data_IF_892855111238
#
_entry.id   IF_892855111238
#
_cell.length_a   1.000
_cell.length_b   1.000
_cell.length_c   1.000
_cell.angle_alpha   90.00
_cell.angle_beta   90.00
_cell.angle_gamma   90.00
#
_symmetry.space_group_name_H-M   'P 1'
#
loop_
_entity.id
_entity.type
_entity.pdbx_description
1 polymer ?
#
# COMPACT_ATOMS: atom_id res chain seq x y z
N UNK A 1 -17.58 4.94 -27.31
CA UNK A 1 -16.31 3.92 -27.08
C UNK A 1 -16.72 2.46 -26.75
N UNK A 2 -16.11 1.53 -26.45
CA UNK A 2 -17.02 0.55 -26.57
C UNK A 2 -15.95 -0.08 -25.38
N UNK A 3 -16.54 -1.32 -24.61
CA UNK A 3 -15.69 -1.29 -23.36
C UNK A 3 -14.27 -1.29 -23.40
N UNK A 4 -14.03 -2.70 -24.33
CA UNK A 4 -12.56 -2.88 -24.77
C UNK A 4 -11.73 -1.84 -25.33
N UNK A 5 -12.18 -0.49 -26.29
CA UNK A 5 -11.55 0.35 -26.23
C UNK A 5 -11.18 0.98 -25.16
N UNK A 6 -12.19 1.00 -24.14
CA UNK A 6 -11.77 2.00 -23.05
C UNK A 6 -10.78 1.26 -22.13
N UNK A 7 -10.70 0.37 -21.70
CA UNK A 7 -9.53 -0.85 -21.01
C UNK A 7 -8.22 -0.48 -21.80
N UNK A 8 -8.03 -0.76 -23.05
CA UNK A 8 -7.23 -0.74 -23.79
C UNK A 8 -6.51 1.09 -23.99
N UNK A 9 -7.37 1.60 -24.11
CA UNK A 9 -6.50 3.08 -23.57
C UNK A 9 -6.68 3.39 -22.40
N UNK A 10 -6.87 2.94 -21.35
CA UNK A 10 -6.34 2.60 -19.64
C UNK A 10 -5.14 2.60 -19.72
N UNK A 11 -5.07 1.15 -20.15
CA UNK A 11 -3.52 0.31 -20.42
C UNK A 11 -2.54 0.99 -21.01
N UNK A 12 -2.72 1.47 -21.78
CA UNK A 12 -1.84 2.51 -22.59
C UNK A 12 -1.16 3.81 -21.94
N UNK A 13 -2.33 4.13 -21.00
CA UNK A 13 -2.33 5.07 -20.13
C UNK A 13 -1.16 5.41 -18.91
N UNK A 14 -1.05 3.76 -18.48
CA UNK A 14 -0.36 4.04 -17.62
C UNK A 14 1.19 4.38 -17.77
N UNK A 15 1.92 4.48 -16.76
CA UNK A 15 3.01 4.73 -16.21
C UNK A 15 3.89 3.86 -15.33
N UNK A 16 5.05 3.93 -15.11
CA UNK A 16 5.67 2.99 -13.88
C UNK A 16 5.53 3.73 -13.00
N UNK A 17 4.98 4.78 -12.49
CA UNK A 17 4.31 5.07 -10.83
C UNK A 17 3.03 4.61 -11.00
N UNK A 18 2.15 3.83 -12.10
CA UNK A 18 0.77 3.30 -11.28
C UNK A 18 1.41 1.94 -11.34
N UNK A 19 0.62 1.41 -10.04
CA UNK A 19 1.01 0.22 -9.52
C UNK A 19 0.99 -1.28 -10.36
N UNK A 20 -0.21 -1.18 -10.95
CA UNK A 20 -0.23 -2.28 -12.00
C UNK A 20 0.79 -2.14 -12.87
N UNK A 21 1.36 -1.23 -13.44
CA UNK A 21 2.53 -1.28 -14.53
C UNK A 21 3.89 -1.40 -13.53
N UNK A 22 3.99 -0.56 -12.88
CA UNK A 22 5.37 -0.80 -11.73
C UNK A 22 5.34 -2.20 -11.48
N UNK A 23 3.76 -3.21 -11.10
CA UNK A 23 4.65 -4.64 -10.55
C UNK A 23 4.63 -5.73 -11.60
N UNK A 24 3.94 -5.16 -12.70
CA UNK A 24 4.86 -5.97 -14.16
C UNK A 24 5.80 -5.72 -14.65
N UNK A 25 6.45 -4.41 -14.66
CA UNK A 25 7.81 -4.07 -14.93
C UNK A 25 8.81 -4.82 -13.75
N UNK A 26 8.52 -4.76 -12.74
CA UNK A 26 9.31 -5.57 -11.27
C UNK A 26 9.54 -7.35 -11.45
N UNK A 27 8.75 -7.71 -12.58
CA UNK A 27 9.02 -9.28 -12.69
C UNK A 27 10.15 -8.96 -13.57
N UNK A 28 11.05 -8.33 -14.25
CA UNK A 28 11.99 -8.46 -14.80
C UNK A 28 13.27 -7.96 -13.66
N UNK A 29 14.29 -9.12 -13.54
CA UNK A 29 15.30 -8.98 -12.66
C UNK A 29 16.48 -7.68 -13.00
N UNK A 30 16.33 -7.73 -13.98
CA UNK A 30 17.25 -6.45 -15.25
C UNK A 30 16.46 -5.47 -14.60
N UNK A 31 15.26 -4.71 -14.71
CA UNK A 31 14.59 -3.48 -14.14
C UNK A 31 14.85 -2.90 -13.19
N UNK A 32 14.53 -4.31 -12.41
CA UNK A 32 14.85 -4.54 -10.39
C UNK A 32 16.26 -3.93 -10.09
N UNK A 33 17.71 -4.55 -11.06
CA UNK A 33 18.72 -4.40 -10.60
C UNK A 33 19.08 -2.46 -11.32
N UNK A 34 18.51 -2.47 -12.39
CA UNK A 34 18.45 -0.92 -13.09
C UNK A 34 17.99 0.08 -11.82
N UNK A 35 17.10 0.19 -11.59
CA UNK A 35 16.20 0.75 -10.72
C UNK A 35 17.28 0.86 -9.18
N UNK A 36 17.70 0.14 -8.47
CA UNK A 36 18.21 -0.08 -7.30
C UNK A 36 19.19 0.37 -7.38
N UNK A 37 20.58 0.17 -8.26
CA UNK A 37 21.49 0.91 -8.73
C UNK A 37 21.90 1.98 -8.88
N UNK A 38 20.72 2.42 -9.18
CA UNK A 38 20.16 4.22 -9.49
C UNK A 38 19.76 4.59 -7.63
N UNK A 39 19.27 4.06 -7.10
CA UNK A 39 18.70 4.34 -5.80
C UNK A 39 19.59 4.10 -5.04
N UNK A 40 20.25 3.20 -4.86
CA UNK A 40 21.71 3.03 -4.02
C UNK A 40 22.40 3.28 -4.28
N UNK A 41 22.62 4.08 -5.46
CA UNK A 41 24.47 4.55 -5.99
C UNK A 41 25.40 3.71 -5.93
N UNK A 42 25.03 2.96 -6.73
CA UNK A 42 25.57 1.38 -6.17
C UNK A 42 25.86 0.91 -7.79
N UNK A 43 26.54 0.84 -8.51
CA UNK A 43 26.77 0.61 -10.15
C UNK A 43 27.19 -0.75 -9.93
N UNK A 44 27.88 -1.84 -9.40
CA UNK A 44 27.98 -2.91 -9.05
C UNK A 44 26.79 -3.81 -8.34
N UNK A 45 25.65 -3.03 -7.49
CA UNK A 45 24.68 -4.02 -7.13
C UNK A 45 24.01 -5.26 -7.99
N UNK A 46 24.21 -6.36 -7.44
CA UNK A 46 23.57 -7.43 -7.79
C UNK A 46 22.08 -7.37 -7.44
N UNK A 47 21.00 -8.03 -8.31
CA UNK A 47 19.50 -8.34 -7.25
C UNK A 47 19.21 -9.72 -7.34
N UNK A 48 19.47 -10.50 -6.97
CA UNK A 48 19.66 -11.79 -6.97
C UNK A 48 18.44 -12.79 -6.90
N UNK A 49 16.95 -12.10 -6.44
CA UNK A 49 15.98 -12.36 -6.52
C UNK A 49 14.63 -11.26 -6.25
N UNK A 50 13.85 -11.34 -6.75
CA UNK A 50 13.09 -10.18 -7.26
C UNK A 50 11.01 -10.85 -6.41
N UNK A 51 10.88 -10.48 -6.05
CA UNK A 51 8.94 -10.73 -5.95
C UNK A 51 8.01 -9.09 -6.08
N UNK A 52 7.65 -9.28 -6.81
CA UNK A 52 6.36 -8.52 -7.05
C UNK A 52 5.33 -8.66 -5.87
N UNK A 53 4.71 -7.82 -5.45
CA UNK A 53 3.25 -7.49 -4.98
C UNK A 53 3.87 -8.80 -3.57
N UNK A 54 5.05 -8.63 -2.93
CA UNK A 54 4.92 -9.32 -1.46
C UNK A 54 4.26 -9.78 -0.65
N UNK A 55 3.53 -10.48 0.09
CA UNK A 55 2.05 -10.86 1.07
C UNK A 55 3.20 -11.32 2.12
N UNK A 56 3.23 -9.91 3.52
CA UNK A 56 3.98 -9.87 4.52
C UNK A 56 3.30 -10.11 5.49
N UNK A 57 2.75 -11.20 6.21
CA UNK A 57 1.22 -11.71 6.87
C UNK A 57 1.83 -10.92 8.41
N UNK A 58 0.93 -10.16 9.27
CA UNK A 58 1.26 -10.15 10.33
C UNK A 58 -0.41 -10.80 11.27
N UNK A 59 0.30 -12.04 11.76
CA UNK A 59 -0.55 -12.75 12.81
C UNK A 59 -1.28 -12.60 13.87
N UNK A 60 -1.14 -11.04 14.12
CA UNK A 60 -1.16 -10.32 15.24
C UNK A 60 -2.33 -8.54 14.78
N UNK A 61 -2.12 -8.73 13.77
CA UNK A 61 -2.53 -7.04 13.11
C UNK A 61 -2.84 -7.16 11.70
N UNK A 62 -2.49 -5.85 10.91
CA UNK A 62 -2.97 -5.46 9.46
C UNK A 62 -1.33 -6.43 8.90
N UNK A 63 -1.40 -7.32 8.21
CA UNK A 63 -0.52 -7.67 6.91
C UNK A 63 -0.72 -6.61 6.31
N UNK A 64 0.71 -6.05 5.45
CA UNK A 64 1.08 -5.63 4.25
C UNK A 64 1.09 -6.37 3.01
N UNK A 65 1.54 -5.56 1.83
CA UNK A 65 1.72 -6.17 0.46
C UNK A 65 2.72 -4.95 0.14
N UNK A 66 3.57 -5.48 -0.06
CA UNK A 66 4.68 -4.83 -0.88
C UNK A 66 5.00 -4.69 -2.38
N UNK A 67 4.78 -3.56 -3.39
CA UNK A 67 4.83 -3.43 -4.52
C UNK A 67 6.29 -4.79 -4.84
N UNK A 68 7.26 -4.01 -4.48
CA UNK A 68 8.71 -5.19 -4.57
C UNK A 68 9.16 -5.09 -3.66
N UNK A 69 9.58 -6.93 -3.18
CA UNK A 69 10.57 -7.25 -2.48
C UNK A 69 11.58 -7.77 -3.16
N UNK A 70 13.28 -7.06 -3.25
CA UNK A 70 14.33 -7.72 -3.16
C UNK A 70 15.13 -8.14 -2.49
N UNK A 71 16.21 -9.56 -3.46
CA UNK A 71 17.05 -9.71 -2.22
C UNK A 71 18.61 -9.35 -2.96
N UNK A 72 19.52 -8.83 -2.13
CA UNK A 72 20.73 -8.17 -3.23
C UNK A 72 22.02 -9.26 -2.45
N UNK A 73 22.76 -9.49 -3.84
CA UNK A 73 24.15 -10.76 -3.22
C UNK A 73 24.77 -10.12 -2.15
N UNK A 74 24.80 -8.53 -1.43
CA UNK A 74 25.24 -8.24 -0.45
C UNK A 74 24.38 -9.05 0.97
N UNK A 75 23.37 -9.58 0.83
CA UNK A 75 22.45 -10.14 2.10
C UNK A 75 21.16 -9.46 2.42
N UNK A 76 21.24 -7.84 1.26
CA UNK A 76 20.10 -7.19 2.14
C UNK A 76 19.14 -7.20 1.28
N UNK A 77 17.99 -7.23 1.95
CA UNK A 77 16.71 -7.22 2.09
C UNK A 77 16.16 -5.63 1.30
N UNK A 78 15.64 -5.26 0.06
CA UNK A 78 15.06 -4.20 -0.42
C UNK A 78 13.88 -4.29 -0.84
N UNK A 79 12.59 -3.71 0.04
CA UNK A 79 11.27 -3.52 -0.66
C UNK A 79 11.55 -1.91 -0.94
N UNK A 80 10.14 -1.75 -1.82
CA UNK A 80 10.06 -0.52 -2.54
C UNK A 80 8.71 -0.30 -2.77
N UNK A 81 8.39 0.61 -2.60
CA UNK A 81 6.44 1.13 -2.68
C UNK A 81 6.48 2.56 -3.79
N UNK A 82 5.53 2.36 -4.37
CA UNK A 82 4.92 3.15 -5.24
C UNK A 82 3.91 3.86 -4.65
N UNK A 83 4.10 4.99 -4.74
CA UNK A 83 2.71 6.00 -4.59
C UNK A 83 1.99 7.01 -5.57
N UNK A 84 0.94 7.73 -6.14
CA UNK A 84 0.74 8.76 -6.56
C UNK A 84 -0.13 9.84 -5.89
N UNK A 85 -1.02 9.19 -4.91
CA UNK A 85 -1.66 10.08 -4.24
C UNK A 85 -1.04 10.13 -2.95
N UNK A 86 -1.06 11.63 -2.19
CA UNK A 86 -0.36 12.04 -0.98
C UNK A 86 -1.74 11.90 0.08
N UNK A 87 -1.53 10.55 0.66
CA UNK A 87 -2.42 10.34 1.68
C UNK A 87 -2.10 10.42 3.33
N UNK A 88 -0.65 11.50 3.60
CA UNK A 88 -0.22 12.30 4.91
C UNK A 88 0.26 10.85 5.41
N UNK A 89 0.24 9.81 5.44
CA UNK A 89 0.79 8.20 6.03
C UNK A 89 2.13 8.40 5.64
N UNK A 90 2.65 8.12 4.75
CA UNK A 90 3.60 7.80 4.22
C UNK A 90 5.13 7.27 4.97
N UNK A 91 5.17 8.07 5.92
CA UNK A 91 6.40 7.68 6.46
C UNK A 91 6.21 6.63 8.12
N UNK A 92 4.81 6.84 8.31
CA UNK A 92 4.39 5.61 9.05
C UNK A 92 3.82 4.07 8.39
N UNK A 93 4.10 4.39 7.08
CA UNK A 93 3.76 3.28 6.18
C UNK A 93 4.75 2.48 6.14
N UNK A 94 5.90 3.49 6.02
CA UNK A 94 7.14 2.80 5.06
C UNK A 94 7.62 2.21 6.66
N UNK A 95 7.84 2.70 8.00
CA UNK A 95 7.76 2.00 8.97
C UNK A 95 7.20 0.90 9.78
N UNK A 96 6.25 1.00 9.01
CA UNK A 96 5.18 -0.48 9.59
C UNK A 96 5.65 -1.25 8.52
N UNK A 97 5.71 -1.32 7.19
CA UNK A 97 5.98 -2.29 5.87
C UNK A 97 7.75 -2.62 6.54
N UNK A 98 8.32 -1.83 7.32
CA UNK A 98 9.83 -1.62 7.18
C UNK A 98 10.19 -2.80 8.66
N UNK A 99 9.29 -2.74 9.43
CA UNK A 99 9.11 -3.44 10.96
C UNK A 99 8.47 -5.06 10.40
N UNK A 100 7.70 -4.82 10.00
CA UNK A 100 6.94 -6.32 9.59
C UNK A 100 7.64 -7.22 8.96
N UNK A 101 7.91 -6.43 7.34
CA UNK A 101 9.11 -7.45 6.52
C UNK A 101 10.08 -7.87 7.84
N UNK A 102 11.09 -7.32 8.72
CA UNK A 102 12.31 -7.02 9.40
C UNK A 102 11.64 -8.77 10.10
N UNK A 103 10.55 -8.18 10.86
CA UNK A 103 10.41 -9.22 11.76
C UNK A 103 9.73 -11.14 11.04
N UNK A 104 9.39 -10.70 9.68
CA UNK A 104 8.93 -11.95 9.00
C UNK A 104 10.65 -12.60 8.67
N UNK A 105 11.75 -11.68 8.44
CA UNK A 105 12.84 -12.57 7.70
C UNK A 105 13.94 -12.92 8.70
N UNK A 106 13.37 -12.95 10.11
CA UNK A 106 13.80 -13.03 11.19
C UNK A 106 13.83 -14.55 11.11
N UNK A 107 14.80 -15.57 11.21
CA UNK A 107 14.52 -17.22 11.55
C UNK A 107 13.95 -17.14 13.47
N UNK A 108 13.57 -17.79 13.62
CA UNK A 108 13.33 -18.19 14.91
C UNK A 108 14.61 -19.07 15.80
N UNK A 109 15.46 -18.29 16.79
CA UNK A 109 16.15 -18.52 17.52
C UNK A 109 17.69 -17.99 16.71
N UNK A 110 17.64 -17.70 15.74
CA UNK A 110 19.17 -16.35 15.07
C UNK A 110 19.12 -15.32 15.93
N UNK A 111 20.28 -14.89 15.81
CA UNK A 111 20.99 -13.71 16.78
C UNK A 111 20.57 -12.29 15.62
N UNK A 112 20.15 -11.54 16.71
CA UNK A 112 19.91 -10.29 15.97
C UNK A 112 21.02 -9.54 15.41
N UNK A 113 21.83 -10.01 14.98
CA UNK A 113 22.41 -9.48 14.42
C UNK A 113 23.17 -10.20 13.08
N UNK A 114 22.36 -11.46 12.75
CA UNK A 114 22.50 -12.07 11.29
C UNK A 114 21.29 -11.96 10.86
N UNK A 115 20.26 -10.91 11.12
CA UNK A 115 18.70 -10.63 10.32
C UNK A 115 19.43 -9.32 9.23
N UNK A 116 19.11 -10.17 8.54
CA UNK A 116 19.60 -8.93 6.79
C UNK A 116 19.15 -7.11 6.96
N UNK A 117 19.60 -6.55 6.60
CA UNK A 117 19.34 -5.40 6.79
C UNK A 117 18.59 -5.37 5.56
N UNK A 118 17.31 -4.06 6.00
CA UNK A 118 16.43 -4.06 5.28
C UNK A 118 16.31 -2.23 4.76
N UNK A 119 16.14 -2.20 3.92
CA UNK A 119 15.82 -1.05 2.93
C UNK A 119 14.55 -0.71 2.67
N UNK A 120 14.23 0.49 2.47
CA UNK A 120 12.85 0.99 2.13
C UNK A 120 13.37 2.30 1.12
N UNK A 121 12.59 2.12 -0.06
CA UNK A 121 12.65 2.58 -0.88
C UNK A 121 11.04 3.11 -1.12
N UNK A 122 11.02 4.16 -1.53
CA UNK A 122 9.39 4.77 -1.10
C UNK A 122 9.49 5.84 -2.68
N UNK A 123 8.75 5.59 -3.63
CA UNK A 123 8.97 6.26 -4.69
C UNK A 123 7.42 7.27 -5.09
N UNK A 124 7.62 8.56 -5.18
CA UNK A 124 6.14 9.37 -4.67
C UNK A 124 6.03 10.21 -5.85
N UNK A 125 5.03 10.63 -6.56
CA UNK A 125 4.41 11.37 -7.49
C UNK A 125 4.54 12.88 -6.77
N UNK A 126 4.88 12.93 -5.51
CA UNK A 126 5.11 14.06 -4.97
C UNK A 126 6.19 14.42 -4.14
N UNK A 127 6.23 15.30 -3.45
CA UNK A 127 7.80 15.70 -2.66
C UNK A 127 7.08 15.17 -0.94
N UNK A 128 7.14 13.92 -0.48
CA UNK A 128 6.80 14.13 0.75
C UNK A 128 7.63 14.92 2.20
N UNK A 129 9.02 15.36 1.85
CA UNK A 129 9.24 15.88 2.61
C UNK A 129 9.17 17.39 2.40
N UNK A 130 8.51 18.00 1.25
CA UNK A 130 8.47 19.81 0.49
C UNK A 130 9.76 20.37 0.80
N UNK A 131 10.78 19.80 0.63
CA UNK A 131 12.30 20.17 0.49
C UNK A 131 12.75 20.09 -1.06
N UNK A 132 12.42 19.88 -2.17
CA UNK A 132 12.85 19.90 -3.49
C UNK A 132 14.11 19.04 -3.60
N UNK A 133 14.08 18.15 -3.53
CA UNK A 133 15.25 17.04 -3.57
C UNK A 133 14.48 16.49 -4.28
N UNK A 134 15.39 15.73 -5.07
CA UNK A 134 15.00 14.16 -6.07
C UNK A 134 15.61 12.86 -5.06
N UNK A 135 15.74 12.89 -3.91
CA UNK A 135 15.88 12.11 -3.23
C UNK A 135 16.44 12.38 -1.73
N UNK A 136 16.05 11.44 -0.84
CA UNK A 136 15.80 12.06 0.58
C UNK A 136 16.63 10.61 1.10
N UNK A 137 17.59 10.85 1.89
CA UNK A 137 17.84 9.51 2.84
C UNK A 137 17.27 9.91 4.67
N UNK A 138 17.01 9.06 4.68
CA UNK A 138 16.43 9.51 6.65
C UNK A 138 17.53 8.20 7.21
N UNK A 139 18.24 8.71 8.30
CA UNK A 139 19.07 8.11 8.80
C UNK A 139 18.47 8.39 10.57
N UNK A 140 18.99 7.62 11.21
CA UNK A 140 19.02 7.57 12.69
C UNK A 140 20.13 8.18 13.19
N UNK A 141 20.23 9.42 13.96
CA UNK A 141 21.53 9.75 14.60
C UNK A 141 21.56 9.75 16.45
N UNK A 142 22.19 9.90 16.98
CA UNK A 142 22.15 9.98 18.28
C UNK A 142 22.71 11.08 18.56
N UNK A 143 21.43 11.82 19.21
CA UNK A 143 21.13 13.61 19.27
C UNK A 143 22.18 13.93 20.18
N UNK A 144 22.76 13.82 21.07
CA UNK A 144 23.88 14.14 21.81
C UNK A 144 25.04 14.27 21.30
N UNK A 145 25.47 13.27 20.07
CA UNK A 145 26.70 13.13 19.18
C UNK A 145 26.61 13.54 17.98
N UNK A 146 25.47 13.69 17.39
CA UNK A 146 25.56 13.63 16.40
C UNK A 146 25.81 12.59 15.00
N UNK A 147 26.45 11.32 15.82
CA UNK A 147 26.56 10.13 14.91
C UNK A 147 25.75 9.26 14.57
N UNK A 148 25.69 8.50 13.45
CA UNK A 148 24.92 8.13 12.50
C UNK A 148 24.68 6.32 13.46
N UNK A 149 23.79 6.21 13.81
CA UNK A 149 23.20 4.47 13.91
C UNK A 149 23.13 3.79 13.26
N UNK A 150 24.31 2.62 12.57
CA UNK A 150 23.47 1.87 12.05
C UNK A 150 22.79 0.88 13.06
N UNK A 151 21.94 0.20 12.53
CA UNK A 151 20.93 -1.15 12.97
C UNK A 151 20.41 -1.87 11.95
N UNK A 152 20.70 -1.72 11.02
CA UNK A 152 20.08 -2.59 9.89
C UNK A 152 19.28 -2.09 8.83
N UNK A 153 18.67 -0.62 9.17
CA UNK A 153 17.83 -0.28 8.86
C UNK A 153 17.84 1.32 7.72
N UNK A 154 17.73 0.91 6.68
CA UNK A 154 17.58 2.37 5.81
C UNK A 154 16.14 2.86 5.53
N UNK A 155 15.82 3.71 5.09
CA UNK A 155 14.71 4.50 4.35
C UNK A 155 15.26 5.18 3.11
N UNK A 156 14.63 5.45 2.14
CA UNK A 156 15.01 5.99 1.34
C UNK A 156 13.92 6.76 0.39
N UNK A 157 13.32 7.76 0.33
CA UNK A 157 12.51 8.96 -0.51
C UNK A 157 13.07 9.08 -1.68
N UNK A 158 12.17 9.25 -2.98
CA UNK A 158 12.36 9.17 -4.32
C UNK A 158 10.81 10.07 -4.82
N UNK A 159 11.22 11.11 -5.21
CA UNK A 159 10.41 12.50 -5.47
C UNK A 159 10.44 13.02 -6.98
N UNK A 160 9.53 12.14 -7.37
CA UNK A 160 9.25 12.11 -9.07
C UNK A 160 8.81 13.41 -9.57
N UNK A 161 8.73 14.09 -8.87
CA UNK A 161 8.76 16.21 -9.34
C UNK A 161 9.50 16.28 -9.58
N UNK A 162 10.68 16.04 -9.19
CA UNK A 162 11.69 17.25 -9.41
C UNK A 162 12.70 16.89 -10.73
N UNK A 163 12.69 17.80 -11.51
CA UNK A 163 13.84 17.50 -12.44
C UNK A 163 15.64 18.10 -12.26
N UNK A 164 16.05 17.67 -11.62
CA UNK A 164 17.50 18.60 -11.84
C UNK A 164 18.58 17.88 -12.24
N UNK A 165 17.96 17.21 -13.46
CA UNK A 165 19.09 16.52 -14.51
C UNK A 165 19.73 15.33 -13.64
N UNK A 166 19.22 15.16 -12.39
CA UNK A 166 20.35 13.53 -11.96
C UNK A 166 19.98 12.48 -12.51
N UNK A 167 20.86 11.63 -12.50
CA UNK A 167 20.25 10.39 -12.79
C UNK A 167 19.09 10.04 -12.15
N UNK A 168 18.59 10.01 -11.33
CA UNK A 168 17.29 9.89 -10.34
C UNK A 168 16.09 10.60 -10.57
N UNK A 169 16.66 12.35 -11.10
CA UNK A 169 15.10 12.43 -11.96
C UNK A 169 15.01 12.15 -13.62
N UNK A 170 16.22 11.71 -14.24
CA UNK A 170 15.87 11.49 -15.30
C UNK A 170 15.44 9.93 -15.32
N UNK A 171 15.46 9.20 -14.35
CA UNK A 171 14.84 7.58 -13.88
C UNK A 171 13.31 8.25 -13.81
N UNK A 172 12.78 8.89 -13.04
CA UNK A 172 11.50 9.80 -12.39
C UNK A 172 11.07 9.94 -13.54
N UNK A 173 11.61 10.63 -14.76
CA UNK A 173 10.80 11.29 -15.96
C UNK A 173 10.53 9.82 -16.72
N UNK A 174 11.26 8.51 -16.90
CA UNK A 174 10.87 7.70 -17.07
C UNK A 174 9.72 6.69 -16.34
N UNK A 175 9.17 7.14 -15.29
CA UNK A 175 8.07 6.62 -14.27
C UNK A 175 6.90 7.52 -14.65
N UNK A 176 6.93 9.04 -14.75
CA UNK A 176 6.06 9.76 -14.61
C UNK A 176 5.48 10.24 -16.24
N UNK A 177 6.42 10.33 -17.14
CA UNK A 177 6.04 10.81 -18.49
C UNK A 177 5.79 9.47 -19.18
N UNK A 178 5.01 9.66 -20.17
CA UNK A 178 4.00 9.03 -21.14
C UNK A 178 4.88 7.97 -21.85
N UNK A 179 5.82 9.21 -23.04
CA UNK A 179 6.34 8.76 -23.85
C UNK A 179 7.79 9.25 -23.91
N UNK A 180 8.14 8.93 -22.76
CA UNK A 180 9.66 9.37 -22.38
C UNK A 180 10.37 8.24 -22.12
N UNK A 181 11.42 7.90 -22.45
CA UNK A 181 12.89 6.74 -22.52
C UNK A 181 13.70 7.23 -22.20
N UNK A 182 15.01 6.64 -21.61
CA UNK A 182 16.31 6.95 -21.85
C UNK A 182 17.15 5.68 -22.41
N UNK A 183 17.68 6.08 -23.10
CA UNK A 183 18.77 5.16 -23.25
C UNK A 183 19.83 4.55 -22.32
N UNK A 184 20.44 5.61 -21.18
CA UNK A 184 20.86 5.31 -19.90
C UNK A 184 20.33 4.22 -18.64
N UNK A 185 18.94 3.88 -19.25
CA UNK A 185 18.18 3.41 -18.23
C UNK A 185 17.65 2.39 -19.81
N UNK A 186 18.10 1.30 -20.35
CA UNK A 186 17.50 0.56 -21.42
C UNK A 186 16.62 -1.01 -20.72
N UNK A 187 16.50 -1.00 -19.57
CA UNK A 187 15.95 -2.54 -19.25
C UNK A 187 14.56 -1.88 -19.19
N UNK A 188 14.69 -0.70 -18.42
CA UNK A 188 13.26 -0.10 -17.82
C UNK A 188 12.78 0.21 -18.91
N UNK A 189 13.22 1.52 -19.86
CA UNK A 189 12.81 2.24 -20.85
C UNK A 189 12.23 0.75 -21.63
N UNK A 190 13.25 -0.14 -22.09
CA UNK A 190 12.25 -1.19 -23.13
C UNK A 190 11.49 -1.83 -22.51
N UNK A 191 11.43 -2.27 -21.41
CA UNK A 191 10.16 -2.86 -20.71
C UNK A 191 8.14 -2.28 -20.49
N UNK A 192 8.87 -0.70 -20.45
CA UNK A 192 8.09 0.01 -20.68
C UNK A 192 7.52 0.32 -22.05
N UNK A 193 8.13 0.05 -23.00
CA UNK A 193 7.68 0.32 -24.03
C UNK A 193 7.23 -0.83 -24.83
N UNK A 194 7.47 -1.94 -24.52
CA UNK A 194 6.82 -3.15 -24.42
C UNK A 194 4.95 -3.04 -24.62
N UNK A 195 5.02 -2.82 -22.84
CA UNK A 195 3.61 -2.59 -22.48
C UNK A 195 3.02 -1.76 -22.91
N UNK A 196 3.66 -0.61 -23.67
CA UNK A 196 2.60 0.24 -23.91
C UNK A 196 2.61 0.36 -25.41
N UNK A 197 3.27 -0.23 -26.21
CA UNK A 197 2.97 0.17 -27.68
C UNK A 197 3.20 -1.52 -28.38
N UNK A 198 3.60 -2.67 -28.21
CA UNK A 198 3.62 -3.70 -28.60
C UNK A 198 1.93 -4.16 -28.27
N UNK A 199 1.10 -5.11 -29.51
CA UNK A 199 0.20 -5.68 -29.23
C UNK A 199 -0.19 -6.44 -28.05
N UNK A 200 1.16 -7.13 -27.84
CA UNK A 200 0.90 -8.46 -26.44
C UNK A 200 1.13 -7.81 -25.06
N UNK A 201 1.59 -6.66 -25.02
CA UNK A 201 2.37 -6.44 -24.21
C UNK A 201 0.87 -5.43 -23.74
N UNK A 202 0.53 -4.60 -24.38
CA UNK A 202 -0.63 -4.14 -23.77
C UNK A 202 -2.09 -4.91 -23.76
N UNK A 203 -2.11 -6.20 -24.53
CA UNK A 203 -3.03 -7.11 -24.04
C UNK A 203 -2.59 -7.68 -22.77
N UNK A 204 -1.40 -7.77 -22.67
CA UNK A 204 -1.23 -8.51 -20.69
C UNK A 204 -1.88 -7.02 -19.60
N UNK A 205 -1.50 -5.69 -19.90
CA UNK A 205 -1.64 -4.68 -19.30
C UNK A 205 -3.59 -4.54 -19.44
N UNK A 206 -4.08 -5.09 -20.41
CA UNK A 206 -5.79 -4.85 -20.65
C UNK A 206 -6.06 -6.19 -19.15
N UNK A 207 -5.34 -7.39 -18.91
CA UNK A 207 -5.99 -8.24 -18.15
C UNK A 207 -5.57 -8.17 -17.17
N UNK A 208 -4.71 -7.55 -16.97
CA UNK A 208 -4.14 -7.37 -15.28
C UNK A 208 -5.10 -5.80 -14.71
N UNK A 209 -5.84 -4.77 -15.78
CA UNK A 209 -6.59 -3.73 -15.58
C UNK A 209 -8.23 -4.75 -15.16
N UNK A 210 -8.33 -5.59 -15.77
CA UNK A 210 -9.45 -6.18 -15.63
C UNK A 210 -9.64 -7.34 -14.64
N UNK A 211 -8.71 -7.81 -14.07
CA UNK A 211 -8.77 -8.42 -12.75
C UNK A 211 -8.72 -7.83 -12.07
N UNK A 212 -7.85 -6.33 -11.57
CA UNK A 212 -7.91 -5.32 -10.55
C UNK A 212 -9.12 -5.03 -10.03
N UNK A 213 -9.65 -4.74 -11.78
CA UNK A 213 -11.30 -4.35 -11.53
C UNK A 213 -12.24 -5.06 -10.61
N UNK A 214 -12.13 -6.38 -11.05
CA UNK A 214 -12.97 -7.67 -10.52
C UNK A 214 -12.71 -7.75 -9.30
N UNK A 215 -11.22 -7.73 -8.74
CA UNK A 215 -11.00 -7.92 -7.49
C UNK A 215 -11.65 -7.21 -6.56
N UNK A 216 -11.63 -5.48 -6.69
CA UNK A 216 -11.81 -4.53 -6.14
C UNK A 216 -13.91 -4.10 -5.88
N UNK A 217 -14.49 -4.77 -7.34
CA UNK A 217 -15.68 -5.14 -7.01
C UNK A 217 -16.12 -6.13 -6.00
N UNK A 218 -15.25 -6.94 -5.86
CA UNK A 218 -15.62 -8.39 -5.34
C UNK A 218 -15.33 -7.98 -3.76
N UNK A 219 -14.26 -7.28 -3.38
CA UNK A 219 -13.81 -6.76 -2.05
C UNK A 219 -15.10 -5.59 -1.45
N UNK A 220 -15.48 -4.86 -2.17
CA UNK A 220 -16.25 -3.68 -1.97
C UNK A 220 -17.62 -4.21 -1.98
N UNK A 221 -18.35 -5.22 -2.53
CA UNK A 221 -19.30 -6.27 -2.52
C UNK A 221 -19.16 -6.93 -0.94
N UNK A 222 -17.82 -7.40 -0.91
CA UNK A 222 -17.68 -8.05 0.52
C UNK A 222 -18.00 -7.20 1.58
N UNK A 223 -17.59 -6.15 1.57
CA UNK A 223 -17.45 -5.24 2.60
C UNK A 223 -18.96 -4.72 3.12
N UNK A 224 -19.37 -4.21 2.04
CA UNK A 224 -20.76 -3.50 1.71
C UNK A 224 -21.88 -4.61 2.55
N UNK A 225 -21.48 -6.30 2.10
CA UNK A 225 -22.22 -7.30 2.61
C UNK A 225 -21.72 -7.76 4.25
N UNK A 226 -20.59 -6.82 4.86
CA UNK A 226 -20.24 -7.08 6.18
C UNK A 226 -20.87 -5.90 7.02
N UNK A 227 -20.86 -5.33 6.53
CA UNK A 227 -21.62 -3.30 7.12
C UNK A 227 -22.61 -3.78 7.25
N UNK A 228 -23.66 -4.39 6.11
CA UNK A 228 -25.47 -4.61 5.68
C UNK A 228 -25.38 -5.53 7.21
N UNK A 229 -24.75 -6.11 7.28
CA UNK A 229 -24.78 -7.51 8.50
C UNK A 229 -24.61 -6.99 9.39
N UNK A 230 -23.56 -6.50 9.99
CA UNK A 230 -23.64 -5.66 11.29
C UNK A 230 -24.71 -4.43 11.92
N UNK A 231 -24.93 -3.43 10.66
CA UNK A 231 -26.18 -3.03 11.06
C UNK A 231 -27.29 -3.07 11.17
N UNK A 232 -28.01 -4.54 10.48
CA UNK A 232 -29.16 -5.46 10.48
C UNK A 232 -28.92 -6.14 12.37
N UNK A 233 -27.74 -6.50 12.56
CA UNK A 233 -27.71 -7.07 13.61
C UNK A 233 -27.78 -6.47 15.02
N UNK A 234 -27.14 -4.96 14.55
CA UNK A 234 -27.64 -4.25 15.98
C UNK A 234 -28.60 -3.51 15.75
N UNK A 235 -29.76 -3.17 14.30
CA UNK A 235 -30.93 -2.80 14.61
C UNK A 235 -32.13 -3.97 14.88
N UNK A 236 -31.91 -4.93 14.69
CA UNK A 236 -32.73 -6.58 15.09
C UNK A 236 -32.35 -6.83 16.58
N UNK A 237 -30.99 -6.50 16.96
CA UNK A 237 -31.05 -6.31 18.75
C UNK A 237 -31.63 -5.26 19.34
N UNK A 238 -31.29 -4.21 18.95
CA UNK A 238 -31.93 -2.70 19.41
C UNK A 238 -33.67 -3.47 19.56
N UNK A 239 -34.03 -3.55 18.11
CA UNK A 239 -35.65 -3.74 18.00
C UNK A 239 -36.25 -4.87 19.19
N UNK A 240 -35.13 -5.87 19.26
CA UNK A 240 -35.90 -7.09 19.80
C UNK A 240 -36.02 -6.39 21.25
N UNK A 241 -34.77 -5.83 22.02
CA UNK A 241 -34.76 -5.37 23.14
C UNK A 241 -35.71 -4.26 23.72
N UNK A 242 -36.26 -3.58 22.95
CA UNK A 242 -37.22 -2.75 22.93
C UNK A 242 -38.36 -3.16 22.86
N UNK A 243 -38.58 -3.89 22.59
CA UNK A 243 -40.24 -5.36 22.24
C UNK A 243 -40.37 -5.71 23.68
N UNK A 244 -38.78 -6.55 23.62
CA UNK A 244 -38.91 -6.98 25.08
C UNK A 244 -39.52 -6.49 26.87
N UNK A 245 -38.67 -5.12 26.49
CA UNK A 245 -38.81 -4.39 27.56
C UNK A 245 -39.98 -3.65 27.31
N UNK A 246 -40.72 -3.08 26.43
CA UNK A 246 -42.14 -2.88 26.13
C UNK A 246 -43.08 -4.14 26.63
N UNK A 247 -42.56 -5.25 26.70
CA UNK A 247 -43.72 -6.59 26.61
C UNK A 247 -43.85 -6.54 28.34
N UNK A 248 -42.42 -6.58 28.92
CA UNK A 248 -42.21 -6.13 30.37
C UNK A 248 -43.14 -5.18 30.79
N UNK A 249 -42.95 -3.80 30.72
CA UNK A 249 -43.95 -3.30 30.97
C UNK A 249 -45.06 -3.62 31.29
N UNK A 250 -45.70 -3.79 29.86
CA UNK A 250 -47.28 -3.67 29.76
C UNK A 250 -47.77 -4.79 30.54
N UNK A 251 -46.99 -5.89 31.05
CA UNK A 251 -47.12 -7.23 32.33
C UNK A 251 -47.25 -6.70 33.61
N UNK A 252 -46.74 -5.25 34.05
CA UNK A 252 -46.54 -4.67 35.36
C UNK A 252 -44.92 -5.09 35.94
N UNK A 253 -44.41 -5.54 35.41
CA UNK A 253 -42.91 -6.29 35.91
C UNK A 253 -41.86 -5.16 35.65
N UNK A 254 -41.62 -4.27 35.27
CA UNK A 254 -40.78 -3.01 35.12
C UNK A 254 -41.88 -2.17 34.80
N UNK A 255 -41.13 -0.97 35.82
CA UNK A 255 -41.74 0.55 35.51
C UNK A 255 -41.16 1.27 33.71
N UNK A 256 -41.80 1.89 33.55
CA UNK A 256 -41.61 2.73 32.35
C UNK A 256 -39.94 3.28 32.61
N UNK A 257 -39.84 3.97 34.12
CA UNK A 257 -38.38 4.42 34.18
C UNK A 257 -37.34 3.78 33.97
N UNK A 258 -37.21 2.22 34.53
CA UNK A 258 -36.46 1.42 34.67
C UNK A 258 -36.47 0.79 33.28
N UNK A 259 -37.70 0.63 31.92
CA UNK A 259 -37.55 0.35 31.03
C UNK A 259 -36.73 1.05 29.56
N UNK A 260 -37.15 2.51 29.90
CA UNK A 260 -36.21 3.40 29.16
C UNK A 260 -34.66 3.77 30.32
N UNK A 261 -34.84 3.36 31.19
CA UNK A 261 -32.98 3.42 31.59
C UNK A 261 -32.34 2.15 30.83
N UNK A 262 -32.44 1.02 31.08
CA UNK A 262 -32.56 -0.34 30.19
C UNK A 262 -32.31 -0.29 28.53
N UNK A 263 -33.21 0.30 27.96
CA UNK A 263 -32.99 0.81 26.82
C UNK A 263 -32.33 1.94 26.61
N UNK A 264 -31.49 2.25 27.09
CA UNK A 264 -30.51 3.79 26.75
C UNK A 264 -30.97 4.92 26.47
N UNK A 265 -32.15 5.04 26.85
CA UNK A 265 -32.98 6.33 26.08
C UNK A 265 -33.77 6.81 27.17
N UNK A 266 -34.38 7.94 27.29
CA UNK A 266 -35.60 8.89 27.89
C UNK A 266 -37.03 8.04 28.04
N UNK A 267 -37.50 8.49 28.97
CA UNK A 267 -39.05 7.77 28.99
C UNK A 267 -39.68 8.41 28.24
N UNK A 268 -39.69 9.21 27.77
CA UNK A 268 -40.38 10.18 26.48
C UNK A 268 -40.31 9.44 24.98
N UNK A 269 -39.30 9.03 24.85
CA UNK A 269 -38.54 8.62 24.08
C UNK A 269 -39.07 6.71 23.98
N UNK A 270 -39.54 6.56 24.85
CA UNK A 270 -39.60 5.25 25.02
C UNK A 270 -41.15 5.08 24.94
N UNK A 271 -41.78 6.36 25.43
CA UNK A 271 -43.66 5.79 25.26
C UNK A 271 -43.37 6.12 23.98
N UNK A 272 -43.13 6.70 23.26
CA UNK A 272 -43.29 7.08 21.73
C UNK A 272 -42.93 5.88 20.74
N UNK A 273 -42.12 5.25 21.49
CA UNK A 273 -41.28 3.80 20.54
C UNK A 273 -42.19 2.66 20.96
N UNK A 274 -42.52 2.57 22.16
CA UNK A 274 -43.13 1.22 22.69
C UNK A 274 -44.60 1.59 22.38
N UNK A 275 -44.67 2.74 21.77
CA UNK A 275 -47.00 2.87 21.71
C UNK A 275 -47.32 2.85 22.81
N UNK A 276 -46.75 3.33 24.28
CA UNK A 276 -47.28 3.59 25.52
C UNK A 276 -48.21 4.81 25.86
#
# INVERSE_FOLDING_TARGET
>A
MSYNAKIRADAMSLNPIDDALFIKMAESLKVCQEMLRVFLMDKQLVVLDNMPQSIVKNLQGRSCILDLKCRLASGKIVHIEVQKADDDDHQRRVRYNSSILTANIADPGSKFRDIPDVISVFISKFDVFKRGKAIYHVERIIKETGEKVYNGTQEIYVNAEINDESDIARLMKVFVEDTYYDNKFPAISERKRIFKTTEEGVNEMCEVIERNRAEARAEGHAEGRAEGRAEGRAEGRAEGRLSLLTKLVKLNKLSIKEAAYEADMTEADFRTLALL
#
